data_IF_607952859742
#
_entry.id   IF_607952859742
#
_cell.length_a   1.000
_cell.length_b   1.000
_cell.length_c   1.000
_cell.angle_alpha   90.00
_cell.angle_beta   90.00
_cell.angle_gamma   90.00
#
_symmetry.space_group_name_H-M   'P 1'
#
loop_
_entity.id
_entity.type
_entity.pdbx_description
1 polymer ?
#
# COMPACT_ATOMS: atom_id res chain seq x y z
N UNK A 1 -10.65 28.45 5.48
CA UNK A 1 -9.93 28.42 4.55
C UNK A 1 -10.57 27.19 3.88
N UNK A 2 -11.64 27.52 2.86
CA UNK A 2 -11.53 25.93 2.16
C UNK A 2 -10.38 25.25 0.98
N UNK A 3 -9.94 24.58 1.82
CA UNK A 3 -8.88 24.35 0.63
C UNK A 3 -9.61 23.68 -0.79
N UNK A 4 -8.13 23.79 -1.73
CA UNK A 4 -8.54 23.01 -3.06
C UNK A 4 -9.13 22.02 -3.28
N UNK A 5 -10.11 21.29 -4.08
CA UNK A 5 -10.32 20.16 -4.09
C UNK A 5 -9.35 18.89 -4.25
N UNK A 6 -9.72 17.85 -2.90
CA UNK A 6 -8.90 16.89 -2.78
C UNK A 6 -9.75 16.09 -2.90
N UNK A 7 -8.84 14.66 -3.89
CA UNK A 7 -7.78 14.35 -4.12
C UNK A 7 -7.69 15.66 -5.42
N UNK A 8 -6.50 15.29 -6.17
CA UNK A 8 -6.23 16.22 -7.36
C UNK A 8 -5.62 15.21 -8.02
N UNK A 9 -5.00 15.71 -9.06
CA UNK A 9 -3.96 14.99 -10.41
C UNK A 9 -2.74 14.97 -10.33
N UNK A 10 -2.14 15.59 -9.09
CA UNK A 10 -0.83 15.60 -8.49
C UNK A 10 -0.90 14.71 -7.10
N UNK A 11 -1.90 13.93 -6.72
CA UNK A 11 -2.11 13.40 -5.68
C UNK A 11 -1.73 12.18 -5.63
N UNK A 12 -0.09 11.86 -4.66
CA UNK A 12 0.25 10.39 -4.77
C UNK A 12 -0.69 9.54 -4.08
N UNK A 13 -0.42 8.19 -4.13
CA UNK A 13 -1.19 7.52 -3.30
C UNK A 13 -0.04 5.85 -2.81
N UNK A 14 -0.12 5.30 -1.90
CA UNK A 14 0.62 4.08 -1.77
C UNK A 14 -0.99 3.29 -0.92
N UNK A 15 -0.75 2.06 -0.12
CA UNK A 15 -1.99 1.46 0.70
C UNK A 15 -1.28 0.20 1.03
N UNK A 16 -2.03 -0.49 1.67
CA UNK A 16 -1.81 -1.84 1.67
C UNK A 16 -2.58 -2.96 1.58
N UNK A 17 -1.81 -4.19 1.36
CA UNK A 17 -2.73 -5.10 0.77
C UNK A 17 -2.88 -6.07 1.23
N UNK A 18 -4.22 -6.78 1.59
CA UNK A 18 -4.20 -8.28 2.36
C UNK A 18 -5.72 -8.63 2.10
N UNK A 19 -5.96 -10.03 2.15
CA UNK A 19 -7.35 -10.50 2.27
C UNK A 19 -7.99 -11.79 3.25
N UNK A 20 -9.22 -11.11 3.66
CA UNK A 20 -9.92 -9.46 3.56
C UNK A 20 -8.90 -9.01 4.21
N UNK A 21 -9.21 -7.63 3.81
CA UNK A 21 -8.52 -6.23 4.51
C UNK A 21 -9.37 -4.69 4.56
N UNK A 22 -10.55 -5.02 4.57
CA UNK A 22 -11.47 -3.72 4.67
C UNK A 22 -11.43 -3.91 5.98
N UNK A 23 -11.05 -4.17 7.08
CA UNK A 23 -10.92 -3.94 8.48
C UNK A 23 -9.60 -3.02 8.77
N UNK A 24 -8.90 -3.13 8.14
CA UNK A 24 -7.91 -2.68 8.37
C UNK A 24 -7.83 -0.97 9.07
N UNK A 25 -7.30 -0.42 9.60
CA UNK A 25 -6.96 1.09 10.50
C UNK A 25 -6.25 1.75 10.19
N UNK A 26 -4.94 1.03 9.22
CA UNK A 26 -4.03 1.77 8.17
C UNK A 26 -4.25 2.57 7.75
N UNK A 27 -5.14 2.85 6.86
CA UNK A 27 -5.72 3.92 6.12
C UNK A 27 -6.31 5.06 6.96
N UNK A 28 -6.52 5.06 8.32
CA UNK A 28 -7.57 5.83 8.92
C UNK A 28 -6.17 6.47 9.47
N UNK A 29 -5.17 5.95 10.19
CA UNK A 29 -3.99 6.29 10.73
C UNK A 29 -3.10 6.63 10.11
N UNK A 30 -2.77 6.05 8.56
CA UNK A 30 -1.78 6.82 7.90
C UNK A 30 -2.32 8.41 6.86
N UNK A 31 -3.84 8.11 6.79
CA UNK A 31 -4.25 9.55 6.12
C UNK A 31 -4.84 10.61 7.51
N UNK A 32 -4.51 10.39 8.52
CA UNK A 32 -5.06 11.13 9.26
C UNK A 32 -3.28 12.09 9.57
N UNK A 33 -2.26 10.88 9.71
CA UNK A 33 -0.67 11.63 9.77
C UNK A 33 -0.25 12.37 8.49
N UNK A 34 -0.75 12.31 7.26
CA UNK A 34 -0.69 12.58 6.29
C UNK A 34 -1.23 13.98 5.96
N UNK A 35 -2.11 13.78 6.18
CA UNK A 35 -2.99 15.09 6.42
C UNK A 35 -2.53 16.27 7.83
N UNK A 36 -2.20 15.75 8.46
CA UNK A 36 -1.61 16.57 10.20
C UNK A 36 -0.36 17.03 8.79
N UNK A 37 0.04 16.66 8.31
CA UNK A 37 1.64 16.75 8.13
C UNK A 37 1.30 17.84 6.55
N UNK A 38 0.54 17.63 5.86
CA UNK A 38 -0.22 18.81 4.73
C UNK A 38 0.60 18.21 3.54
N UNK A 39 0.44 16.79 3.84
CA UNK A 39 0.59 16.09 2.37
C UNK A 39 -0.23 15.90 1.04
N UNK A 40 0.26 16.04 0.15
CA UNK A 40 -1.17 15.53 -1.06
C UNK A 40 -0.83 14.04 -1.14
N UNK A 41 -1.80 13.53 -0.26
CA UNK A 41 -1.29 11.94 -0.72
C UNK A 41 -2.37 11.11 0.31
N UNK A 42 -3.12 10.04 -1.03
CA UNK A 42 -3.85 9.05 -0.16
C UNK A 42 -3.53 8.01 -0.21
N UNK A 43 -3.79 7.24 1.07
CA UNK A 43 -3.32 5.86 1.57
C UNK A 43 -4.84 4.79 1.61
N UNK A 44 -4.67 3.79 1.02
CA UNK A 44 -5.83 3.42 0.65
C UNK A 44 -5.67 1.61 1.11
N UNK A 45 -6.57 0.61 1.04
CA UNK A 45 -6.67 -0.85 1.09
C UNK A 45 -7.40 -1.36 0.12
N UNK A 46 -5.74 -2.18 -0.33
CA UNK A 46 -6.93 -2.94 -1.71
C UNK A 46 -6.88 -4.29 -0.94
N UNK A 47 -8.02 -5.08 -1.58
CA UNK A 47 -8.51 -6.27 -1.22
C UNK A 47 -7.96 -7.06 -2.39
N UNK A 48 -6.85 -7.63 -2.25
CA UNK A 48 -6.62 -8.38 -3.27
C UNK A 48 -6.21 -9.83 -2.90
N UNK A 49 -7.05 -10.89 -3.72
CA UNK A 49 -7.24 -12.28 -3.32
C UNK A 49 -5.73 -13.38 -3.60
N UNK A 50 -5.30 -13.91 -2.86
CA UNK A 50 -3.78 -14.74 -3.19
C UNK A 50 -3.53 -15.13 -4.24
N UNK A 51 -4.39 -15.10 -5.74
CA UNK A 51 -4.43 -15.90 -7.03
C UNK A 51 -4.35 -14.52 -7.95
N UNK A 52 -4.07 -13.41 -7.36
CA UNK A 52 -4.22 -12.26 -8.39
C UNK A 52 -3.51 -11.41 -7.53
N UNK A 53 -2.26 -11.69 -6.78
CA UNK A 53 -1.28 -10.54 -5.76
C UNK A 53 -0.30 -10.43 -6.82
N UNK A 54 0.09 -11.47 -7.61
CA UNK A 54 1.77 -10.76 -8.25
C UNK A 54 1.14 -9.75 -9.75
N UNK A 55 -0.34 -10.13 -10.45
CA UNK A 55 -0.71 -8.93 -11.42
C UNK A 55 -0.97 -7.83 -10.46
N UNK A 56 -1.54 -8.03 -9.37
CA UNK A 56 -2.06 -6.67 -8.87
C UNK A 56 -1.12 -5.79 -8.01
N UNK A 57 0.04 -5.71 -7.86
CA UNK A 57 1.25 -5.70 -7.52
C UNK A 57 1.59 -4.60 -8.63
N UNK A 58 2.13 -5.57 -9.49
CA UNK A 58 2.84 -5.04 -10.89
C UNK A 58 1.44 -3.88 -11.57
N UNK A 59 0.58 -4.25 -11.80
CA UNK A 59 -0.35 -3.14 -12.06
C UNK A 59 -0.77 -1.86 -10.84
N UNK A 60 -0.49 -2.01 -9.43
CA UNK A 60 -0.15 -0.85 -9.13
C UNK A 60 0.76 -0.06 -8.77
N UNK A 61 1.76 -0.44 -9.13
CA UNK A 61 3.26 -0.12 -9.70
C UNK A 61 2.90 0.64 -10.69
N UNK A 62 2.20 0.04 -11.76
CA UNK A 62 2.38 0.70 -12.68
C UNK A 62 1.65 1.51 -12.84
N UNK A 63 0.57 1.82 -12.22
CA UNK A 63 -0.33 2.99 -11.74
C UNK A 63 0.19 4.42 -10.98
N UNK A 64 1.52 3.76 -10.74
CA UNK A 64 1.87 4.91 -10.18
C UNK A 64 2.05 4.88 -8.39
N UNK A 65 1.63 3.27 -8.20
CA UNK A 65 1.77 3.73 -6.64
C UNK A 65 3.26 3.57 -6.04
N UNK A 66 3.12 4.42 -4.72
CA UNK A 66 4.47 4.97 -4.61
C UNK A 66 4.89 3.81 -3.47
N UNK A 67 4.68 2.94 -2.73
CA UNK A 67 4.54 1.69 -1.69
C UNK A 67 3.47 0.50 -1.30
N UNK A 68 3.51 -0.15 -0.74
CA UNK A 68 2.66 -1.05 -0.33
C UNK A 68 3.26 -1.81 0.73
N UNK A 69 2.46 -1.60 2.38
CA UNK A 69 2.11 -2.41 3.18
C UNK A 69 1.43 -3.71 3.12
N UNK A 70 1.97 -4.86 3.48
CA UNK A 70 1.85 -5.98 2.99
C UNK A 70 1.03 -6.62 4.46
N UNK A 71 -0.60 -7.08 4.57
CA UNK A 71 -0.46 -7.88 5.89
C UNK A 71 -0.91 -9.17 5.41
N UNK A 72 -1.75 -10.31 6.14
CA UNK A 72 -2.40 -11.51 5.91
C UNK A 72 -2.84 -11.58 4.39
N UNK A 73 -2.93 -12.48 3.38
CA UNK A 73 -2.45 -14.06 3.83
C UNK A 73 -0.72 -13.46 2.83
N UNK A 74 -0.31 -12.28 2.45
CA UNK A 74 0.12 -11.99 1.39
C UNK A 74 1.69 -11.87 2.12
N UNK A 75 2.34 -12.03 2.96
CA UNK A 75 3.54 -11.20 3.50
C UNK A 75 4.59 -12.34 3.22
N UNK A 76 4.57 -13.93 2.81
CA UNK A 76 5.43 -14.24 1.70
C UNK A 76 5.61 -13.88 0.51
N UNK A 77 3.94 -14.83 0.07
CA UNK A 77 3.97 -14.71 -1.28
C UNK A 77 4.66 -13.45 -1.85
N UNK A 78 4.20 -12.27 -1.18
CA UNK A 78 4.85 -11.21 -1.78
C UNK A 78 6.36 -10.58 -2.28
N UNK A 79 7.02 -11.95 -1.55
CA UNK A 79 8.46 -11.51 -1.73
C UNK A 79 9.12 -11.74 -3.55
N UNK A 80 7.87 -12.81 -3.97
CA UNK A 80 8.43 -13.08 -5.31
C UNK A 80 8.56 -11.94 -6.10
N UNK A 81 7.85 -10.38 -5.98
CA UNK A 81 7.27 -9.46 -6.42
C UNK A 81 8.67 -8.46 -6.10
N UNK A 82 9.27 -8.89 -5.48
CA UNK A 82 10.29 -7.90 -4.90
C UNK A 82 11.61 -7.63 -5.74
N UNK A 83 12.07 -7.13 -6.13
CA UNK A 83 13.34 -6.97 -6.99
C UNK A 83 14.80 -7.19 -6.38
N UNK A 84 14.48 -6.65 -4.53
CA UNK A 84 15.52 -6.28 -3.69
C UNK A 84 14.86 -6.86 -2.35
N UNK A 85 15.19 -7.08 -1.94
CA UNK A 85 15.25 -7.77 -0.14
C UNK A 85 16.50 -7.55 1.18
N UNK A 86 15.89 -6.85 1.96
CA UNK A 86 16.71 -6.49 3.14
C UNK A 86 17.22 -7.45 4.07
N UNK A 87 17.97 -7.36 4.69
CA UNK A 87 18.59 -8.93 5.12
C UNK A 87 18.00 -9.43 6.43
N UNK A 88 16.89 -8.09 6.90
CA UNK A 88 15.71 -8.58 7.86
C UNK A 88 14.79 -9.78 7.18
N UNK A 89 14.66 -9.16 5.80
CA UNK A 89 13.35 -9.99 5.10
C UNK A 89 13.80 -11.28 4.55
N UNK A 90 15.03 -11.00 4.49
CA UNK A 90 15.55 -12.80 4.06
C UNK A 90 15.91 -13.46 5.36
N UNK A 91 16.59 -13.25 6.64
CA UNK A 91 16.28 -13.70 7.73
C UNK A 91 14.90 -14.09 8.40
N UNK A 92 13.77 -13.44 7.75
CA UNK A 92 12.18 -13.73 8.50
C UNK A 92 11.30 -14.39 7.30
N UNK A 93 11.88 -13.95 6.14
CA UNK A 93 10.95 -14.91 5.26
C UNK A 93 9.75 -14.17 5.27
N UNK A 94 9.15 -12.98 5.30
CA UNK A 94 8.40 -12.27 5.28
C UNK A 94 8.60 -10.24 5.00
N UNK A 95 7.74 -9.76 4.34
CA UNK A 95 7.56 -8.32 4.29
C UNK A 95 6.05 -7.79 5.15
#
# INVERSE_FOLDING_TARGET
MMGAPWPTSSTRFAGVIGWPVAHSLSPAMHNAALRALGLDWAYLAFPIAPQHLEASVRGLFDAGCSGLSVTIPHKQAVLACCDELTPAVQAIGAA
#
